data_IF_733068533688
#
_entry.id   IF_733068533688
#
_cell.length_a   1.000
_cell.length_b   1.000
_cell.length_c   1.000
_cell.angle_alpha   90.00
_cell.angle_beta   90.00
_cell.angle_gamma   90.00
#
_symmetry.space_group_name_H-M   'P 1'
#
loop_
_entity.id
_entity.type
_entity.pdbx_description
1 polymer ?
#
# COMPACT_ATOMS: atom_id res chain seq x y z
N UNK A 1 8.23 3.90 -2.32
CA UNK A 1 9.49 3.17 -3.16
C UNK A 1 10.91 2.79 -2.62
N UNK A 2 11.16 1.66 -3.47
CA UNK A 2 12.61 0.61 -2.76
C UNK A 2 13.67 0.71 -3.46
N UNK A 3 14.57 1.22 -3.79
CA UNK A 3 15.92 0.62 -5.01
C UNK A 3 17.09 0.67 -4.41
N UNK A 4 17.89 -0.16 -4.64
CA UNK A 4 19.35 -0.96 -5.05
C UNK A 4 19.66 -1.45 -5.76
N UNK A 5 21.11 -1.45 -5.74
CA UNK A 5 21.96 -1.74 -6.89
C UNK A 5 22.48 -3.08 -6.26
N UNK A 6 22.71 -4.33 -6.85
CA UNK A 6 23.00 -5.67 -6.33
C UNK A 6 23.95 -6.01 -7.29
N UNK A 7 25.10 -6.26 -7.43
CA UNK A 7 25.87 -7.38 -7.96
C UNK A 7 25.71 -8.89 -8.06
N UNK A 8 24.92 -9.44 -7.06
CA UNK A 8 24.27 -10.77 -6.95
C UNK A 8 22.87 -10.76 -7.63
N UNK A 9 22.50 -10.82 -9.34
CA UNK A 9 21.28 -11.11 -9.30
C UNK A 9 20.86 -12.86 -9.30
N UNK A 10 19.30 -12.97 -9.17
CA UNK A 10 19.26 -14.76 -8.76
C UNK A 10 19.16 -14.90 -7.49
N UNK A 11 20.14 -13.87 -6.70
CA UNK A 11 20.27 -14.68 -5.49
C UNK A 11 19.13 -14.18 -3.99
N UNK A 12 18.83 -14.63 -2.95
CA UNK A 12 18.11 -14.06 -1.60
C UNK A 12 19.02 -12.78 -1.51
N UNK A 13 17.77 -11.87 -1.47
CA UNK A 13 18.49 -10.68 -1.03
C UNK A 13 17.40 -10.53 0.49
N UNK A 14 18.15 -10.49 1.97
CA UNK A 14 16.99 -9.77 2.54
C UNK A 14 17.08 -8.37 2.76
N UNK A 15 15.74 -7.90 2.79
CA UNK A 15 15.71 -5.92 2.97
C UNK A 15 15.50 -5.76 4.24
N UNK A 16 16.11 -5.61 4.78
CA UNK A 16 15.76 -4.65 6.19
C UNK A 16 14.56 -4.07 6.64
N UNK A 17 13.58 -3.93 5.93
CA UNK A 17 12.45 -3.25 6.04
C UNK A 17 11.01 -4.33 6.29
N UNK A 18 10.13 -4.08 6.97
CA UNK A 18 9.17 -4.83 7.44
C UNK A 18 8.22 -5.05 6.04
N UNK A 19 8.16 -6.30 6.09
CA UNK A 19 7.29 -6.76 4.75
C UNK A 19 5.86 -6.77 5.46
N UNK A 20 5.15 -6.30 4.04
CA UNK A 20 3.39 -5.87 3.69
C UNK A 20 2.90 -6.48 2.38
N UNK A 21 2.18 -7.07 2.24
CA UNK A 21 1.20 -7.78 1.29
C UNK A 21 1.44 -7.03 -0.13
N UNK A 22 1.54 -5.35 0.03
CA UNK A 22 1.26 -4.54 -1.02
C UNK A 22 2.79 -4.26 -1.64
N UNK A 23 3.85 -4.91 -1.08
CA UNK A 23 5.16 -4.68 -1.95
C UNK A 23 5.26 -5.52 -3.05
N UNK A 24 5.99 -4.65 -4.13
CA UNK A 24 6.07 -5.73 -5.45
C UNK A 24 7.53 -5.14 -6.02
N UNK A 25 8.40 -6.42 -6.19
CA UNK A 25 9.25 -6.57 -7.40
C UNK A 25 9.23 -5.87 -8.76
N UNK A 26 9.50 -5.26 -9.19
CA UNK A 26 9.43 -5.06 -10.76
C UNK A 26 10.38 -5.99 -11.60
N UNK A 27 11.14 -6.72 -10.94
CA UNK A 27 11.48 -7.83 -11.70
C UNK A 27 12.01 -9.01 -11.24
N UNK A 28 11.41 -9.48 -10.49
CA UNK A 28 12.26 -10.89 -9.60
C UNK A 28 11.37 -11.24 -8.81
N UNK A 29 11.70 -12.52 -7.96
CA UNK A 29 10.70 -13.20 -7.15
C UNK A 29 10.15 -12.26 -5.36
N UNK A 30 9.37 -12.31 -5.27
CA UNK A 30 8.83 -12.03 -3.83
C UNK A 30 7.75 -10.61 -3.93
N UNK A 31 7.99 -9.88 -2.72
CA UNK A 31 8.66 -9.98 -1.49
C UNK A 31 7.88 -11.37 -0.82
N UNK A 32 9.02 -11.97 -0.43
CA UNK A 32 8.77 -12.98 0.79
C UNK A 32 8.78 -12.46 1.81
N UNK A 33 8.05 -13.27 2.77
CA UNK A 33 7.65 -12.52 4.56
C UNK A 33 8.97 -13.63 4.79
N UNK A 34 9.89 -12.82 6.43
CA UNK A 34 10.54 -13.65 6.82
C UNK A 34 10.86 -12.99 8.44
N UNK A 35 11.17 -13.88 9.14
CA UNK A 35 11.14 -13.80 10.55
C UNK A 35 12.23 -12.56 11.17
N UNK A 36 12.17 -11.64 11.72
CA UNK A 36 11.09 -11.52 12.71
C UNK A 36 9.95 -10.51 12.27
N UNK A 37 9.76 -9.93 10.93
CA UNK A 37 8.96 -9.49 10.09
C UNK A 37 9.46 -8.73 8.51
N UNK A 38 10.98 -8.90 8.49
CA UNK A 38 11.68 -8.84 7.28
C UNK A 38 11.11 -9.25 6.15
N UNK A 39 11.30 -8.45 4.75
CA UNK A 39 11.16 -9.43 3.68
C UNK A 39 12.41 -9.52 2.98
N UNK A 40 12.08 -10.78 1.85
CA UNK A 40 13.49 -11.11 1.39
C UNK A 40 12.51 -10.84 -0.55
N UNK A 41 13.65 -10.94 -1.09
CA UNK A 41 13.61 -10.24 -2.99
C UNK A 41 14.70 -11.66 -3.81
N UNK A 42 14.15 -12.17 -4.58
CA UNK A 42 15.27 -13.03 -5.28
C UNK A 42 15.11 -11.85 -6.75
N UNK A 43 16.07 -11.03 -6.83
CA UNK A 43 15.57 -10.40 -8.20
C UNK A 43 16.58 -10.76 -9.35
N UNK A 44 16.06 -10.38 -10.60
CA UNK A 44 16.32 -10.71 -11.85
C UNK A 44 17.76 -10.12 -12.33
N UNK A 45 17.40 -8.88 -12.21
CA UNK A 45 18.40 -7.71 -12.79
C UNK A 45 19.45 -6.78 -11.08
N UNK A 46 20.64 -6.30 -11.74
CA UNK A 46 21.08 -5.92 -10.74
C UNK A 46 20.37 -4.23 -10.45
N UNK A 47 19.33 -3.61 -11.01
CA UNK A 47 18.99 -2.72 -10.76
C UNK A 47 17.52 -2.63 -9.87
N UNK A 48 17.00 -3.02 -8.67
CA UNK A 48 16.30 -3.74 -7.93
C UNK A 48 15.19 -2.63 -7.31
N UNK A 49 14.13 -2.32 -7.92
CA UNK A 49 13.05 -1.63 -7.70
C UNK A 49 11.74 -2.23 -7.15
N UNK A 50 11.54 -2.22 -5.71
CA UNK A 50 10.50 -2.40 -4.94
C UNK A 50 9.56 -1.34 -4.86
N UNK A 51 8.12 -1.59 -5.56
CA UNK A 51 7.46 -0.44 -5.20
C UNK A 51 5.78 -0.75 -4.36
N UNK A 52 5.53 -0.30 -3.85
CA UNK A 52 4.45 -0.50 -2.44
C UNK A 52 2.58 0.27 -3.42
N UNK A 53 2.36 -0.74 -3.59
CA UNK A 53 0.92 -0.55 -4.45
C UNK A 53 -0.32 -0.94 -3.82
N UNK A 54 -1.25 0.13 -3.69
CA UNK A 54 -2.78 0.09 -2.99
C UNK A 54 -3.53 -0.63 -4.18
N UNK A 55 -3.78 -2.10 -3.30
CA UNK A 55 -4.82 -3.04 -3.94
C UNK A 55 -6.15 -1.94 -4.76
N UNK A 56 -6.87 -2.97 -5.61
CA UNK A 56 -7.90 -2.40 -5.92
C UNK A 56 -9.26 -2.09 -4.85
N UNK A 57 -8.98 -3.43 -4.33
CA UNK A 57 -10.29 -3.27 -3.14
C UNK A 57 -9.87 -2.01 -1.92
N UNK A 58 -8.43 -1.80 -1.52
CA UNK A 58 -8.43 -0.46 -0.75
C UNK A 58 -8.50 0.88 -1.45
N UNK A 59 -8.56 0.64 -2.79
CA UNK A 59 -8.63 2.43 -3.50
C UNK A 59 -10.54 2.17 -3.52
N UNK A 60 -10.86 1.28 -3.54
CA UNK A 60 -12.75 1.28 -3.78
C UNK A 60 -13.24 1.48 -2.55
N UNK A 61 -12.71 0.82 -1.15
CA UNK A 61 -13.12 0.87 0.09
C UNK A 61 -12.81 2.85 1.18
N UNK A 62 -11.72 3.35 0.66
CA UNK A 62 -11.27 4.54 0.65
C UNK A 62 -11.89 5.66 -0.17
N UNK A 63 -12.82 5.30 -1.71
CA UNK A 63 -13.91 6.07 -2.25
C UNK A 63 -14.93 6.40 -1.65
N UNK A 64 -15.61 4.68 -0.95
CA UNK A 64 -16.57 4.75 -0.14
C UNK A 64 -16.19 5.36 1.49
N UNK A 65 -15.46 5.06 1.80
CA UNK A 65 -14.76 6.29 3.28
C UNK A 65 -15.38 8.01 2.78
N UNK A 66 -14.68 8.14 1.74
CA UNK A 66 -14.90 9.52 1.07
C UNK A 66 -16.82 9.73 0.94
N UNK A 67 -17.01 9.28 0.22
CA UNK A 67 -18.63 9.25 -0.01
C UNK A 67 -19.80 9.58 1.48
N UNK A 68 -19.13 7.93 2.31
CA UNK A 68 -19.86 8.01 3.54
C UNK A 68 -19.95 9.42 4.80
N UNK A 69 -18.24 10.10 4.48
CA UNK A 69 -17.94 11.43 5.45
C UNK A 69 -19.12 12.43 4.95
N UNK A 70 -19.06 12.63 3.50
CA UNK A 70 -19.83 13.69 2.37
C UNK A 70 -21.05 13.23 2.78
N UNK A 71 -21.62 12.18 3.01
CA UNK A 71 -23.14 11.60 3.21
C UNK A 71 -23.32 12.47 4.60
N UNK A 72 -22.60 12.10 5.94
CA UNK A 72 -22.48 12.19 6.87
C UNK A 72 -22.64 13.44 7.68
N UNK A 73 -22.17 14.63 6.35
CA UNK A 73 -21.63 16.12 6.89
C UNK A 73 -23.35 16.54 5.96
N UNK A 74 -23.49 15.87 5.08
CA UNK A 74 -25.15 16.58 4.43
C UNK A 74 -26.17 16.24 5.51
N UNK A 75 -26.20 14.91 6.07
CA UNK A 75 -27.39 14.80 6.94
C UNK A 75 -27.11 16.02 7.94
N UNK A 76 -25.89 16.01 8.98
CA UNK A 76 -25.64 16.79 9.80
C UNK A 76 -25.90 18.27 9.31
N UNK A 77 -25.89 18.79 8.31
CA UNK A 77 -25.84 20.44 7.56
C UNK A 77 -27.58 20.42 7.47
N UNK A 78 -28.19 19.66 7.01
CA UNK A 78 -29.29 19.51 6.83
C UNK A 78 -30.56 19.40 7.82
N UNK A 79 -29.86 18.33 8.71
CA UNK A 79 -30.38 18.93 10.10
C UNK A 79 -30.56 19.87 11.07
N UNK A 80 -28.95 20.75 10.97
CA UNK A 80 -28.94 22.18 11.14
C UNK A 80 -29.61 23.28 10.91
N UNK A 81 -30.02 23.32 9.51
CA UNK A 81 -30.64 23.79 8.63
C UNK A 81 -32.15 23.96 8.80
N UNK A 82 -32.52 22.90 9.33
CA UNK A 82 -34.12 22.42 9.75
C UNK A 82 -34.69 23.04 11.17
N UNK A 83 -33.53 22.96 12.22
CA UNK A 83 -33.46 23.32 13.42
C UNK A 83 -33.65 24.74 13.43
N UNK A 84 -32.47 25.56 12.66
CA UNK A 84 -32.35 26.99 12.73
C UNK A 84 -33.77 27.66 12.01
N UNK A 85 -34.74 27.00 11.07
CA UNK A 85 -35.90 27.33 10.52
C UNK A 85 -37.08 26.65 11.46
N UNK A 86 -37.36 26.46 12.41
CA UNK A 86 -38.26 25.97 13.51
C UNK A 86 -37.83 27.08 14.52
#
# INVERSE_FOLDING_TARGET
MITFKTNKPNQLHLIKVSYFPNWKIKNGYGPFRISPSFMAVIPKDELVEINFESSNVEKALNLLSIFTLFGALLITYTYKKRFDNV
#
